data_IF_007150542359
#
_entry.id   IF_007150542359
#
_cell.length_a   1.000
_cell.length_b   1.000
_cell.length_c   1.000
_cell.angle_alpha   90.00
_cell.angle_beta   90.00
_cell.angle_gamma   90.00
#
_symmetry.space_group_name_H-M   'P 1'
#
loop_
_entity.id
_entity.type
_entity.pdbx_description
1 polymer ?
#
# COMPACT_ATOMS: atom_id res chain seq x y z
N UNK A 1 -8.08 -10.76 -19.53
CA UNK A 1 -8.79 -10.61 -18.80
C UNK A 1 -8.27 -10.58 -17.21
N UNK A 2 -7.82 -9.09 -16.93
CA UNK A 2 -7.20 -8.56 -15.54
C UNK A 2 -7.11 -10.00 -14.67
N UNK A 3 -8.66 -10.44 -14.22
CA UNK A 3 -9.01 -11.50 -13.21
C UNK A 3 -8.17 -12.85 -13.61
N UNK A 4 -7.60 -13.10 -14.59
CA UNK A 4 -7.25 -14.38 -15.39
C UNK A 4 -5.48 -14.23 -15.30
N UNK A 5 -4.96 -13.27 -14.93
CA UNK A 5 -3.19 -13.06 -14.81
C UNK A 5 -2.96 -13.71 -13.39
N UNK A 6 -2.59 -14.61 -13.35
CA UNK A 6 -1.81 -15.34 -11.46
C UNK A 6 -1.14 -14.30 -10.81
N UNK A 7 -0.55 -13.07 -11.52
CA UNK A 7 0.05 -12.17 -10.30
C UNK A 7 -0.86 -10.74 -10.21
N UNK A 8 -1.79 -10.65 -10.79
CA UNK A 8 -2.23 -9.45 -10.83
C UNK A 8 -4.07 -9.61 -9.58
N UNK A 9 -4.33 -10.56 -9.96
CA UNK A 9 -5.28 -11.05 -9.01
C UNK A 9 -6.82 -10.49 -9.14
N UNK A 10 -7.15 -9.20 -10.26
CA UNK A 10 -8.27 -8.80 -10.12
C UNK A 10 -7.58 -6.96 -10.79
N UNK A 11 -8.46 -6.14 -10.76
CA UNK A 11 -8.10 -4.64 -11.43
C UNK A 11 -7.69 -3.83 -10.15
N UNK A 12 -8.30 -3.66 -9.34
CA UNK A 12 -8.27 -2.78 -8.23
C UNK A 12 -8.69 -2.44 -6.78
N UNK A 13 -8.08 -2.34 -6.11
CA UNK A 13 -8.48 -2.31 -4.60
C UNK A 13 -10.03 -1.67 -4.11
N UNK A 14 -10.62 -2.67 -4.01
CA UNK A 14 -11.66 -1.70 -3.37
C UNK A 14 -12.10 -2.51 -1.94
N UNK A 15 -12.40 -1.42 -0.51
CA UNK A 15 -12.86 -1.91 0.48
C UNK A 15 -13.94 -1.72 0.38
N UNK A 16 -15.06 -3.27 0.87
CA UNK A 16 -15.70 -3.29 1.41
C UNK A 16 -16.82 -2.11 2.26
N UNK A 17 -18.28 -2.06 1.91
CA UNK A 17 -19.06 -1.12 2.88
C UNK A 17 -18.41 -1.46 4.43
N UNK A 18 -18.13 -0.04 5.16
CA UNK A 18 -17.65 -0.28 6.42
C UNK A 18 -16.14 -0.60 6.81
N UNK A 19 -15.29 -0.65 5.71
CA UNK A 19 -13.84 -1.49 6.03
C UNK A 19 -13.04 -0.63 5.05
N UNK A 20 -13.22 1.04 4.58
CA UNK A 20 -12.53 2.10 4.58
C UNK A 20 -11.13 2.33 5.52
N UNK A 21 -11.10 1.83 6.69
CA UNK A 21 -10.17 1.76 7.84
C UNK A 21 -9.32 0.55 7.92
N UNK A 22 -9.55 -0.67 6.76
CA UNK A 22 -8.61 -1.67 6.75
C UNK A 22 -7.32 -1.02 5.76
N UNK A 23 -7.36 0.09 5.36
CA UNK A 23 -6.60 0.22 4.22
C UNK A 23 -5.11 0.48 5.44
N UNK A 24 -5.25 1.47 6.43
CA UNK A 24 -4.52 2.22 7.70
C UNK A 24 -3.67 0.98 7.77
N UNK A 25 -4.52 -0.35 8.24
CA UNK A 25 -4.04 -1.61 9.03
C UNK A 25 -2.84 -2.08 7.63
N UNK A 26 -3.66 -2.21 6.75
CA UNK A 26 -2.13 -2.87 5.22
C UNK A 26 -1.49 -2.17 5.44
N UNK A 27 -1.00 -0.52 5.49
CA UNK A 27 0.03 -0.08 5.43
C UNK A 27 0.82 -0.09 6.55
N UNK A 28 0.84 -0.28 7.70
CA UNK A 28 1.67 -0.81 8.56
C UNK A 28 2.75 -1.63 8.57
N UNK A 29 3.73 -0.72 8.89
CA UNK A 29 4.91 -1.48 8.28
C UNK A 29 5.16 -2.98 9.87
N UNK A 30 5.92 -3.77 9.66
CA UNK A 30 6.38 -5.12 10.43
C UNK A 30 7.72 -5.26 10.62
N UNK A 31 7.79 -5.45 12.21
CA UNK A 31 9.28 -5.47 13.07
C UNK A 31 10.23 -4.69 12.04
N UNK A 32 10.11 -3.33 11.54
CA UNK A 32 11.02 -2.24 11.02
C UNK A 32 11.69 -2.86 9.68
N UNK A 33 11.73 -4.01 8.87
CA UNK A 33 12.02 -4.73 8.28
C UNK A 33 11.33 -4.81 6.63
N UNK A 34 9.96 -5.03 6.82
CA UNK A 34 8.87 -5.19 6.25
C UNK A 34 7.57 -3.80 5.89
N UNK A 35 7.66 -3.17 4.60
CA UNK A 35 6.43 -2.03 4.22
C UNK A 35 5.93 -2.46 3.39
N UNK A 36 4.81 -1.94 3.44
CA UNK A 36 3.72 -1.91 2.40
C UNK A 36 3.57 -0.65 1.35
N UNK A 37 3.64 -0.97 0.30
CA UNK A 37 3.36 0.40 -0.60
C UNK A 37 1.97 -0.16 -1.19
N UNK A 38 1.77 0.72 -2.66
CA UNK A 38 0.58 0.65 -3.55
C UNK A 38 -0.51 1.33 -3.54
N UNK A 39 -0.98 0.78 -4.14
CA UNK A 39 -2.62 1.78 -4.17
C UNK A 39 -3.61 1.44 -3.15
N UNK A 40 -3.41 -0.07 -3.00
CA UNK A 40 -4.36 -0.87 -1.49
C UNK A 40 -4.26 -0.07 -0.26
N UNK A 41 -2.91 0.71 -0.28
CA UNK A 41 -2.48 1.11 0.97
C UNK A 41 -2.53 2.88 1.22
N UNK A 42 -3.11 3.55 0.37
CA UNK A 42 -3.38 4.62 -0.18
C UNK A 42 -4.62 5.07 0.60
N UNK A 43 -5.05 6.16 1.65
CA UNK A 43 -6.51 6.10 2.30
C UNK A 43 -7.32 6.59 2.05
N UNK A 44 -6.58 8.02 0.86
CA UNK A 44 -7.91 8.85 0.28
C UNK A 44 -7.86 8.73 -1.25
N UNK A 45 -6.54 8.57 -1.93
CA UNK A 45 -6.39 8.00 -3.50
C UNK A 45 -5.97 6.40 -3.91
N UNK A 46 -6.63 5.31 -3.62
CA UNK A 46 -6.80 4.68 -3.42
C UNK A 46 -7.91 4.23 -5.01
N UNK A 47 -6.96 2.90 -5.76
CA UNK A 47 -7.54 2.28 -7.51
C UNK A 47 -6.67 3.59 -8.64
N UNK A 48 -5.88 4.16 -7.83
CA UNK A 48 -4.98 5.52 -8.48
C UNK A 48 -3.58 5.20 -9.08
N UNK A 49 -3.02 5.71 -9.70
CA UNK A 49 -1.33 5.50 -9.86
C UNK A 49 -0.58 6.29 -9.39
N UNK A 50 -1.31 7.59 -8.88
CA UNK A 50 -0.84 8.35 -8.14
C UNK A 50 -0.88 7.97 -6.55
N UNK A 51 -1.91 7.57 -5.95
CA UNK A 51 -1.99 7.00 -4.76
C UNK A 51 -0.70 5.85 -4.67
N UNK A 52 -0.37 5.05 -5.69
CA UNK A 52 0.64 3.97 -5.43
C UNK A 52 1.79 4.58 -5.61
N UNK A 53 2.11 5.65 -6.42
CA UNK A 53 3.69 6.23 -6.49
C UNK A 53 3.38 7.20 -5.00
N UNK A 54 2.44 7.64 -4.54
CA UNK A 54 2.68 8.32 -3.37
C UNK A 54 2.96 7.29 -1.80
N UNK A 55 1.95 6.29 -1.66
CA UNK A 55 2.50 5.43 -1.18
C UNK A 55 4.27 4.60 -0.96
N UNK A 56 4.42 4.77 -2.00
CA UNK A 56 5.61 4.11 -2.34
C UNK A 56 7.06 5.05 -1.81
N UNK A 57 6.75 6.08 -1.95
CA UNK A 57 7.27 7.61 -1.60
C UNK A 57 7.46 6.88 -0.04
N UNK A 58 6.51 7.09 0.66
CA UNK A 58 5.78 7.02 2.02
C UNK A 58 7.17 5.48 2.59
N UNK A 59 7.10 4.70 1.76
CA UNK A 59 7.26 3.70 2.48
C UNK A 59 8.89 3.71 2.03
N UNK A 60 9.47 4.04 1.44
CA UNK A 60 10.80 4.39 0.70
C UNK A 60 11.76 5.19 2.20
N UNK A 61 10.47 6.29 2.95
CA UNK A 61 11.20 7.17 3.69
C UNK A 61 11.06 6.33 4.68
N UNK A 62 10.01 5.46 5.28
CA UNK A 62 10.15 5.01 6.54
C UNK A 62 11.50 3.50 6.76
N UNK A 63 11.98 3.26 5.10
CA UNK A 63 12.94 2.28 5.11
C UNK A 63 14.08 3.08 5.69
N UNK A 64 14.30 4.44 5.02
CA UNK A 64 15.27 5.35 5.20
C UNK A 64 15.33 5.68 6.79
N UNK A 65 14.35 6.17 7.44
CA UNK A 65 14.19 6.00 8.99
C UNK A 65 15.26 4.94 9.93
N UNK A 66 14.92 3.87 9.33
CA UNK A 66 15.66 2.74 10.20
C UNK A 66 17.34 2.45 9.42
N UNK A 67 17.05 2.54 8.45
CA UNK A 67 18.33 2.56 7.80
C UNK A 67 19.29 3.54 8.37
N UNK A 68 18.95 4.39 8.80
CA UNK A 68 19.91 5.53 9.11
C UNK A 68 20.22 5.33 10.59
N UNK A 69 21.35 5.37 11.37
CA UNK A 69 21.73 4.74 12.30
C UNK A 69 21.93 6.56 12.79
N UNK A 70 21.17 6.64 14.37
CA UNK A 70 21.34 7.98 14.70
C UNK A 70 23.16 8.51 15.10
#
# INVERSE_FOLDING_TARGET
>A
SWCRTDWIGGSYSHALPGHAGARAVLARPVGDRLFFAGEATHQSDFSTAHGAWESGLRAADQVAAVLTPS
#
